data_IF_421968835751
#
_entry.id   IF_421968835751
#
_cell.length_a   1.000
_cell.length_b   1.000
_cell.length_c   1.000
_cell.angle_alpha   90.00
_cell.angle_beta   90.00
_cell.angle_gamma   90.00
#
_symmetry.space_group_name_H-M   'P 1'
#
loop_
_entity.id
_entity.type
_entity.pdbx_description
1 polymer ?
#
# COMPACT_ATOMS: atom_id res chain seq x y z
N UNK A 1 14.37 8.06 -13.52
CA UNK A 1 15.25 6.96 -13.82
C UNK A 1 15.01 6.98 -15.50
N UNK A 2 16.51 6.53 -15.99
CA UNK A 2 17.03 6.95 -17.37
C UNK A 2 16.72 5.75 -18.05
N UNK A 3 16.80 4.45 -17.89
CA UNK A 3 16.06 2.82 -18.23
C UNK A 3 15.43 2.20 -17.40
N UNK A 4 14.28 1.56 -18.03
CA UNK A 4 13.64 0.57 -16.91
C UNK A 4 12.36 1.42 -15.93
N UNK A 5 13.02 2.41 -15.10
CA UNK A 5 11.72 4.08 -14.96
C UNK A 5 11.74 4.64 -15.44
N UNK A 6 11.52 4.74 -17.13
CA UNK A 6 11.45 6.26 -17.41
C UNK A 6 10.39 6.72 -16.71
N UNK A 7 10.55 8.35 -16.74
CA UNK A 7 9.40 8.91 -15.84
C UNK A 7 9.10 9.44 -14.35
N UNK A 8 10.10 8.44 -13.80
CA UNK A 8 10.14 8.23 -12.20
C UNK A 8 10.72 9.29 -11.82
N UNK A 9 10.31 10.46 -11.00
CA UNK A 9 10.89 11.69 -10.81
C UNK A 9 10.99 11.62 -8.77
N UNK A 10 12.33 11.36 -8.79
CA UNK A 10 12.33 11.52 -7.11
C UNK A 10 13.00 12.50 -6.56
N UNK A 11 12.62 13.27 -5.60
CA UNK A 11 13.21 14.17 -4.57
C UNK A 11 14.37 13.86 -3.75
N UNK A 12 15.60 14.27 -3.50
CA UNK A 12 16.49 13.60 -2.87
C UNK A 12 16.85 14.62 -1.57
N UNK A 13 16.51 14.47 -0.58
CA UNK A 13 16.90 15.88 0.28
C UNK A 13 17.90 15.75 0.98
N UNK A 14 18.80 14.81 0.83
CA UNK A 14 20.32 14.43 1.45
C UNK A 14 21.40 14.20 -0.01
N UNK A 15 22.63 14.52 0.57
CA UNK A 15 23.41 13.99 -0.36
C UNK A 15 23.64 12.23 -0.91
N UNK A 16 23.49 12.65 -2.06
CA UNK A 16 23.45 10.61 -2.69
C UNK A 16 24.67 10.70 -4.00
N UNK A 17 24.79 9.70 -4.54
CA UNK A 17 25.33 9.18 -5.37
C UNK A 17 24.45 8.75 -6.80
N UNK A 18 24.66 9.41 -7.65
CA UNK A 18 23.65 8.89 -8.95
C UNK A 18 24.32 7.91 -9.55
N UNK A 19 23.82 6.72 -10.01
CA UNK A 19 23.95 5.83 -10.59
C UNK A 19 24.08 6.08 -12.02
N UNK A 20 24.55 5.42 -13.18
CA UNK A 20 24.85 5.78 -14.28
C UNK A 20 23.22 5.95 -15.37
N UNK A 21 22.52 4.77 -14.59
CA UNK A 21 21.24 4.65 -15.50
C UNK A 21 20.44 5.84 -14.67
N UNK A 22 20.83 6.49 -14.27
CA UNK A 22 19.79 8.10 -13.14
C UNK A 22 20.33 9.06 -14.07
N UNK A 23 19.20 9.89 -14.11
CA UNK A 23 19.71 11.41 -14.47
C UNK A 23 19.18 12.39 -13.25
N UNK A 24 19.66 13.35 -13.31
CA UNK A 24 19.76 14.48 -11.75
C UNK A 24 19.83 15.54 -11.75
N UNK A 25 19.30 16.52 -11.47
CA UNK A 25 19.21 17.83 -11.62
C UNK A 25 20.50 18.81 -11.44
N UNK A 26 21.08 18.73 -12.15
CA UNK A 26 22.81 19.80 -11.45
C UNK A 26 22.89 21.32 -10.96
N UNK A 27 21.86 21.68 -11.89
CA UNK A 27 21.26 23.39 -11.42
C UNK A 27 20.36 23.60 -11.79
N UNK A 28 19.66 24.27 -10.79
CA UNK A 28 18.52 24.71 -10.86
C UNK A 28 18.28 26.14 -11.64
N UNK A 29 19.54 26.91 -11.55
CA UNK A 29 19.28 27.96 -12.54
C UNK A 29 18.83 29.55 -11.33
N UNK A 30 18.64 29.45 -10.70
CA UNK A 30 17.82 30.38 -9.72
C UNK A 30 16.16 29.50 -9.36
N UNK A 31 15.87 28.52 -10.12
CA UNK A 31 14.80 27.69 -9.72
C UNK A 31 14.45 27.21 -8.41
N UNK A 32 13.08 26.93 -7.99
CA UNK A 32 13.13 25.87 -6.94
C UNK A 32 12.97 24.93 -6.95
N UNK A 33 14.08 24.00 -6.04
CA UNK A 33 14.32 22.69 -6.26
C UNK A 33 12.76 21.67 -6.21
N UNK A 34 11.81 22.03 -5.18
CA UNK A 34 10.94 21.32 -5.53
C UNK A 34 9.44 21.46 -6.17
N UNK A 35 9.50 22.66 -6.51
CA UNK A 35 9.37 23.28 -7.73
C UNK A 35 9.66 22.40 -9.24
N UNK A 36 10.74 22.42 -9.37
CA UNK A 36 11.69 21.47 -10.49
C UNK A 36 11.38 20.03 -10.03
N UNK A 37 10.89 19.50 -9.22
CA UNK A 37 10.77 18.50 -8.91
C UNK A 37 9.05 17.98 -9.45
N UNK A 38 8.23 18.59 -8.75
CA UNK A 38 7.00 18.54 -9.19
C UNK A 38 6.77 18.57 -10.56
N UNK A 39 7.85 20.05 -11.18
CA UNK A 39 7.70 20.32 -12.61
C UNK A 39 7.54 18.93 -13.49
N UNK A 40 9.09 18.44 -13.32
CA UNK A 40 9.22 17.46 -13.83
C UNK A 40 8.41 15.86 -13.92
N UNK A 41 7.38 15.88 -13.24
CA UNK A 41 6.64 14.73 -12.96
C UNK A 41 5.30 15.02 -14.09
N UNK A 42 5.08 16.59 -14.22
CA UNK A 42 3.66 16.57 -15.65
C UNK A 42 4.38 16.61 -16.88
N UNK A 43 5.88 16.43 -17.00
CA UNK A 43 6.54 15.92 -18.53
C UNK A 43 6.32 14.61 -19.28
N UNK A 44 5.83 14.72 -20.25
CA UNK A 44 5.51 13.48 -20.94
C UNK A 44 6.84 13.13 -21.38
N UNK A 45 7.87 11.99 -20.61
CA UNK A 45 8.91 11.30 -20.86
C UNK A 45 8.57 10.83 -22.21
N UNK A 46 8.11 9.88 -22.31
CA UNK A 46 7.75 9.02 -23.58
C UNK A 46 8.55 9.85 -24.89
N UNK A 47 8.11 11.12 -24.93
CA UNK A 47 8.47 11.54 -25.81
C UNK A 47 10.58 11.55 -25.89
N UNK A 48 11.28 11.45 -25.35
CA UNK A 48 12.57 11.86 -25.20
C UNK A 48 13.30 10.76 -25.01
N UNK A 49 12.12 9.35 -24.91
CA UNK A 49 13.01 7.94 -25.35
C UNK A 49 13.50 7.79 -27.17
N UNK A 50 14.35 7.21 -27.05
CA UNK A 50 15.08 6.77 -28.00
C UNK A 50 14.50 5.39 -28.33
N UNK A 51 14.26 4.89 -29.85
CA UNK A 51 13.29 3.80 -30.53
C UNK A 51 14.54 2.86 -30.61
N UNK A 52 14.99 2.17 -29.29
CA UNK A 52 15.92 1.32 -29.51
C UNK A 52 15.67 0.05 -28.65
N UNK A 53 15.62 -1.04 -28.92
CA UNK A 53 15.09 -2.46 -28.31
C UNK A 53 14.87 -2.09 -26.80
N UNK A 54 16.12 -1.16 -26.19
CA UNK A 54 15.95 -1.05 -24.50
C UNK A 54 15.48 0.68 -24.60
N UNK A 55 14.28 1.09 -24.63
CA UNK A 55 13.95 2.83 -24.46
C UNK A 55 15.01 3.17 -23.52
N UNK A 56 15.51 4.37 -23.57
CA UNK A 56 16.06 5.15 -23.08
C UNK A 56 15.91 6.27 -23.41
N UNK A 57 15.95 7.83 -21.92
CA UNK A 57 16.32 8.85 -22.13
C UNK A 57 17.33 9.47 -22.93
N UNK A 58 17.32 10.40 -23.80
CA UNK A 58 18.09 11.09 -24.69
C UNK A 58 18.34 12.15 -23.81
N UNK A 59 19.52 12.93 -23.14
CA UNK A 59 19.31 14.15 -22.64
C UNK A 59 19.82 15.18 -22.88
N UNK A 60 20.17 14.95 -24.23
CA UNK A 60 20.16 16.34 -25.08
C UNK A 60 18.86 16.26 -26.07
N UNK A 61 18.52 15.92 -25.76
CA UNK A 61 16.79 16.04 -26.12
C UNK A 61 15.88 16.48 -25.56
N UNK A 62 15.80 16.37 -24.23
CA UNK A 62 15.46 17.28 -22.66
C UNK A 62 15.92 18.28 -23.19
N UNK A 63 17.29 18.45 -23.09
CA UNK A 63 17.55 19.87 -22.58
C UNK A 63 17.23 21.16 -24.16
N UNK A 64 16.95 20.19 -25.07
CA UNK A 64 16.17 21.37 -25.84
C UNK A 64 14.54 21.37 -25.73
N UNK A 65 14.03 21.09 -24.99
CA UNK A 65 12.87 21.63 -24.57
C UNK A 65 12.81 22.87 -24.33
N UNK A 66 11.84 23.48 -24.64
CA UNK A 66 11.73 24.83 -23.92
C UNK A 66 10.27 25.25 -23.53
N UNK A 67 10.37 25.13 -22.03
CA UNK A 67 9.66 25.48 -21.16
C UNK A 67 9.36 26.75 -20.62
N UNK A 68 7.94 27.19 -20.36
CA UNK A 68 7.50 28.52 -20.01
C UNK A 68 7.53 28.37 -18.19
N UNK A 69 8.14 28.85 -17.26
CA UNK A 69 7.62 28.94 -15.99
C UNK A 69 7.63 30.18 -15.15
N UNK A 70 6.79 30.14 -14.21
CA UNK A 70 6.46 31.24 -13.52
C UNK A 70 7.59 31.64 -12.24
N UNK A 71 7.43 33.12 -11.78
CA UNK A 71 8.26 33.84 -10.87
C UNK A 71 8.70 32.62 -9.87
N UNK A 72 9.59 32.93 -9.40
CA UNK A 72 10.30 32.15 -8.05
C UNK A 72 9.18 32.50 -7.08
N UNK A 73 8.76 33.50 -6.57
CA UNK A 73 7.71 33.26 -5.38
C UNK A 73 6.36 32.55 -5.90
N UNK A 74 6.24 32.89 -7.13
CA UNK A 74 4.70 31.61 -7.25
C UNK A 74 5.48 29.95 -7.53
N UNK A 75 6.62 30.07 -7.79
CA UNK A 75 6.99 28.52 -7.80
C UNK A 75 7.06 27.94 -6.46
N UNK A 76 7.90 28.77 -5.50
CA UNK A 76 7.51 28.45 -3.81
C UNK A 76 6.37 28.29 -3.16
N UNK A 77 5.20 29.14 -3.93
CA UNK A 77 4.49 28.95 -3.18
C UNK A 77 3.45 27.33 -3.94
N UNK A 78 3.65 26.83 -5.26
CA UNK A 78 3.29 25.73 -5.64
C UNK A 78 3.96 24.46 -4.91
N UNK A 79 4.85 24.72 -4.83
CA UNK A 79 6.10 24.07 -4.52
C UNK A 79 5.56 23.61 -2.96
N UNK A 80 5.16 24.74 -1.94
CA UNK A 80 5.05 24.50 -0.93
C UNK A 80 3.35 24.05 -0.53
N UNK A 81 2.50 23.91 -1.32
CA UNK A 81 0.81 23.41 -1.39
C UNK A 81 1.26 22.24 -1.92
N UNK A 82 1.89 21.68 -2.68
CA UNK A 82 2.08 20.07 -2.95
C UNK A 82 2.75 19.64 -2.45
N UNK A 83 3.64 20.54 -1.52
CA UNK A 83 4.59 19.40 -0.76
C UNK A 83 4.01 18.97 0.77
N UNK A 84 2.87 20.54 0.92
CA UNK A 84 1.96 19.96 2.77
C UNK A 84 0.77 18.66 2.22
N UNK A 85 0.60 17.90 1.29
CA UNK A 85 -0.13 17.12 0.76
C UNK A 85 0.79 16.08 0.42
N UNK A 86 2.02 15.94 0.35
CA UNK A 86 3.22 14.79 0.30
C UNK A 86 3.31 14.56 1.41
N UNK A 87 3.51 15.58 2.37
CA UNK A 87 4.15 15.58 3.77
C UNK A 87 2.93 15.20 5.08
N UNK A 88 1.86 15.27 4.57
CA UNK A 88 0.86 14.88 4.99
C UNK A 88 0.75 13.36 4.99
N UNK A 89 0.60 12.48 3.48
CA UNK A 89 1.03 11.30 3.59
C UNK A 89 1.99 10.71 3.81
N UNK A 90 2.87 11.19 4.20
CA UNK A 90 4.15 10.80 4.66
C UNK A 90 3.85 10.40 5.89
N UNK A 91 3.69 11.39 6.56
CA UNK A 91 3.03 11.47 8.32
C UNK A 91 2.04 10.56 8.40
N UNK A 92 0.70 10.31 7.67
CA UNK A 92 0.09 9.44 7.90
C UNK A 92 0.58 7.55 7.48
N UNK A 93 1.18 7.82 6.75
CA UNK A 93 2.08 6.34 6.65
C UNK A 93 2.95 6.28 8.02
N UNK A 94 3.56 6.88 8.29
CA UNK A 94 4.63 6.94 9.30
C UNK A 94 3.96 6.66 10.91
N UNK A 95 2.67 7.10 10.75
CA UNK A 95 1.73 7.34 12.33
C UNK A 95 1.09 5.65 11.85
N UNK A 96 0.65 4.85 10.76
CA UNK A 96 0.75 3.61 10.76
C UNK A 96 1.22 2.32 11.26
N UNK A 97 2.41 2.57 10.25
CA UNK A 97 3.60 1.84 10.84
C UNK A 97 3.92 1.73 12.10
N UNK A 98 3.48 2.68 12.99
CA UNK A 98 3.79 3.02 14.54
C UNK A 98 2.61 1.86 15.40
N UNK A 99 1.11 2.37 14.69
CA UNK A 99 0.27 2.14 15.37
C UNK A 99 0.04 0.01 14.35
N UNK A 100 0.73 -0.02 14.10
CA UNK A 100 0.39 -1.50 13.22
C UNK A 100 1.37 -2.36 14.36
N UNK A 101 2.95 -2.16 14.61
CA UNK A 101 3.96 -1.90 15.51
C UNK A 101 3.24 -2.06 16.91
N UNK A 102 2.46 -1.44 17.55
CA UNK A 102 1.91 -0.92 18.82
C UNK A 102 0.77 -2.21 18.74
N UNK A 103 0.14 -2.30 17.81
CA UNK A 103 -0.59 -3.81 17.82
C UNK A 103 -0.05 -4.69 18.06
N UNK A 104 0.77 -5.16 17.25
CA UNK A 104 2.15 -6.34 17.15
C UNK A 104 2.29 -6.40 18.61
N UNK A 105 2.72 -5.38 19.55
CA UNK A 105 3.33 -5.54 20.61
C UNK A 105 2.17 -5.98 21.48
N UNK A 106 1.19 -5.52 21.50
CA UNK A 106 0.18 -6.05 22.57
C UNK A 106 -0.33 -7.04 22.75
N UNK A 107 -0.87 -7.70 20.70
CA UNK A 107 -0.74 -9.01 20.88
C UNK A 107 0.42 -9.78 21.36
N UNK A 108 1.22 -9.36 20.86
CA UNK A 108 2.08 -10.57 21.52
C UNK A 108 2.62 -10.48 23.43
N UNK A 109 2.49 -9.78 24.00
CA UNK A 109 2.57 -9.17 25.23
C UNK A 109 0.93 -10.02 25.74
N UNK A 110 -0.25 -10.47 25.11
CA UNK A 110 -1.06 -10.79 25.18
C UNK A 110 -1.02 -12.34 25.41
N UNK A 111 -0.47 -12.89 24.17
CA UNK A 111 -1.07 -14.20 23.38
C UNK A 111 -0.12 -14.45 22.56
N UNK A 112 1.47 -13.64 22.78
CA UNK A 112 2.20 -14.57 21.93
C UNK A 112 3.26 -15.99 23.07
N UNK A 113 3.39 -15.91 24.50
CA UNK A 113 3.66 -16.94 24.78
C UNK A 113 3.30 -17.80 24.80
N UNK A 114 2.73 -18.82 23.46
CA UNK A 114 2.72 -19.99 23.16
C UNK A 114 2.83 -21.09 24.22
N UNK A 115 4.07 -21.13 25.00
CA UNK A 115 4.43 -22.25 25.37
C UNK A 115 3.77 -22.65 27.31
N UNK A 116 3.26 -21.72 27.60
CA UNK A 116 2.15 -21.63 28.73
C UNK A 116 0.81 -21.26 28.70
N UNK A 117 0.38 -21.42 27.52
CA UNK A 117 -1.32 -21.06 27.25
C UNK A 117 -2.01 -22.42 27.28
N UNK A 118 -3.06 -22.37 28.66
CA UNK A 118 -3.94 -23.29 28.83
C UNK A 118 -4.20 -23.95 27.63
N UNK A 119 -5.28 -22.68 26.88
CA UNK A 119 -5.79 -22.70 25.41
C UNK A 119 -5.28 -22.51 24.58
N UNK A 120 -4.85 -23.86 23.60
CA UNK A 120 -4.10 -23.84 22.20
C UNK A 120 -5.06 -24.77 21.73
N UNK A 121 -4.92 -23.99 20.59
CA UNK A 121 -6.09 -24.39 18.96
C UNK A 121 -4.79 -24.26 17.79
N UNK A 122 -6.01 -24.45 16.51
CA UNK A 122 -5.52 -23.88 15.18
C UNK A 122 -6.47 -22.92 14.82
N UNK A 123 -5.73 -22.28 13.57
CA UNK A 123 -6.27 -21.43 12.97
C UNK A 123 -7.51 -21.48 12.58
N UNK A 124 -7.84 -22.85 12.11
CA UNK A 124 -9.23 -22.94 11.56
C UNK A 124 -10.54 -23.01 13.04
N UNK A 125 -9.63 -22.88 13.87
CA UNK A 125 -10.41 -22.86 15.51
C UNK A 125 -11.44 -21.72 15.02
N UNK A 126 -10.69 -20.74 14.94
CA UNK A 126 -10.80 -18.87 15.16
C UNK A 126 -11.38 -18.57 13.71
N UNK A 127 -11.33 -19.04 12.25
CA UNK A 127 -11.70 -18.48 11.17
C UNK A 127 -12.17 -19.92 10.25
N UNK A 128 -12.15 -19.86 8.93
CA UNK A 128 -12.13 -20.30 7.68
C UNK A 128 -12.07 -19.39 6.59
N UNK A 129 -11.99 -20.05 5.43
CA UNK A 129 -11.68 -19.72 4.25
C UNK A 129 -13.12 -19.04 3.49
N UNK A 130 -13.08 -17.73 2.86
CA UNK A 130 -14.61 -17.25 2.51
C UNK A 130 -15.01 -18.63 1.24
N UNK A 131 -16.14 -18.18 1.21
CA UNK A 131 -16.85 -19.28 0.41
C UNK A 131 -17.74 -18.67 -0.49
N UNK A 132 -17.97 -17.41 -0.10
CA UNK A 132 -18.96 -16.74 -0.83
C UNK A 132 -18.53 -15.67 -2.08
N UNK A 133 -19.49 -15.65 -2.97
CA UNK A 133 -18.94 -15.15 -4.25
C UNK A 133 -19.76 -13.84 -4.33
N UNK A 134 -19.32 -12.43 -4.83
CA UNK A 134 -19.66 -11.24 -5.07
C UNK A 134 -19.70 -10.84 -6.96
N UNK A 135 -20.35 -10.36 -7.50
CA UNK A 135 -20.85 -9.86 -8.79
C UNK A 135 -19.10 -9.36 -9.12
N UNK A 136 -18.69 -9.23 -10.14
CA UNK A 136 -17.31 -8.04 -10.47
C UNK A 136 -18.53 -6.86 -10.71
N UNK A 137 -19.23 -7.09 -11.06
CA UNK A 137 -20.07 -6.08 -11.44
C UNK A 137 -20.56 -4.94 -10.18
N UNK A 138 -20.28 -4.94 -9.08
CA UNK A 138 -20.65 -4.69 -7.97
C UNK A 138 -19.65 -4.09 -7.44
N UNK A 139 -17.82 -4.20 -7.58
CA UNK A 139 -16.83 -3.99 -7.68
C UNK A 139 -16.28 -2.86 -8.59
N UNK A 140 -16.14 -2.44 -8.24
CA UNK A 140 -14.71 -1.19 -8.88
C UNK A 140 -12.83 -1.69 -8.66
N UNK A 141 -12.27 -0.80 -9.02
CA UNK A 141 -10.50 -0.62 -8.47
C UNK A 141 -9.75 -0.79 -7.07
N UNK A 142 -11.06 -0.03 -6.50
CA UNK A 142 -10.31 0.06 -5.49
C UNK A 142 -11.29 -1.00 -4.27
N UNK A 143 -12.15 -1.90 -4.71
CA UNK A 143 -12.39 -2.44 -3.63
C UNK A 143 -12.45 -4.27 -4.30
N UNK A 144 -11.71 -4.09 -5.35
CA UNK A 144 -11.10 -5.13 -6.01
C UNK A 144 -9.76 -5.58 -5.31
N UNK A 145 -8.97 -6.79 -4.75
CA UNK A 145 -7.73 -7.47 -4.32
C UNK A 145 -7.36 -8.41 -5.30
N UNK A 146 -6.30 -8.50 -5.20
CA UNK A 146 -5.27 -8.87 -6.79
C UNK A 146 -4.18 -9.26 -6.17
N UNK A 147 -3.04 -10.01 -6.15
CA UNK A 147 -1.72 -9.56 -5.94
C UNK A 147 -0.72 -9.00 -6.17
N UNK A 148 -1.42 -8.03 -7.50
CA UNK A 148 -0.11 -6.99 -7.70
C UNK A 148 -0.98 -6.13 -6.84
N UNK A 149 -1.99 -5.66 -6.45
CA UNK A 149 -2.28 -4.22 -6.14
C UNK A 149 -2.12 -4.14 -4.53
N UNK A 150 -1.65 -5.56 -4.05
CA UNK A 150 -1.28 -5.70 -2.61
C UNK A 150 -0.11 -5.66 -2.48
N UNK A 151 0.31 -4.57 -1.66
CA UNK A 151 1.86 -4.44 -1.42
C UNK A 151 2.65 -4.76 -0.24
N UNK A 152 4.04 -5.41 -0.87
CA UNK A 152 4.69 -5.83 -0.46
C UNK A 152 5.08 -5.47 1.64
N UNK A 153 6.00 -5.82 2.31
CA UNK A 153 6.34 -5.92 3.67
C UNK A 153 5.02 -5.22 4.56
N UNK A 154 3.72 -5.68 4.39
CA UNK A 154 2.58 -5.67 4.96
C UNK A 154 2.07 -3.84 4.55
N UNK A 155 2.06 -3.14 3.92
CA UNK A 155 1.94 -2.11 3.43
C UNK A 155 0.93 -1.26 2.80
N UNK A 156 0.11 -2.58 3.22
CA UNK A 156 -1.16 -2.50 2.30
C UNK A 156 -1.97 -2.95 1.21
N UNK A 157 -2.44 -1.72 0.21
CA UNK A 157 -3.01 -1.80 -1.39
C UNK A 157 -3.03 -0.74 -1.87
N UNK A 158 -3.07 -0.57 -2.94
CA UNK A 158 -3.17 0.26 -4.00
C UNK A 158 -4.56 0.14 -4.76
N UNK A 159 -4.80 0.87 -5.52
CA UNK A 159 -6.23 0.53 -6.55
C UNK A 159 -5.46 -0.64 -7.48
N UNK A 160 -6.38 -1.50 -7.83
CA UNK A 160 -6.39 -2.51 -9.28
C UNK A 160 -6.15 -1.78 -10.12
N UNK A 161 -5.14 -2.14 -11.67
CA UNK A 161 -5.25 -1.84 -12.70
C UNK A 161 -6.29 -1.92 -13.09
N UNK A 162 -7.43 -3.31 -13.23
CA UNK A 162 -8.44 -3.65 -13.85
C UNK A 162 -8.74 -4.50 -12.77
N UNK A 163 -10.25 -4.73 -13.41
CA UNK A 163 -10.92 -5.69 -12.94
C UNK A 163 -11.21 -7.08 -13.22
N UNK A 164 -11.14 -8.19 -13.02
CA UNK A 164 -11.36 -9.36 -13.36
C UNK A 164 -12.05 -9.68 -14.68
N UNK A 165 -11.95 -10.08 -15.54
CA UNK A 165 -13.19 -10.61 -16.91
C UNK A 165 -13.90 -11.90 -16.10
N UNK A 166 -14.33 -12.18 -15.11
CA UNK A 166 -15.08 -13.22 -14.55
C UNK A 166 -15.96 -12.52 -14.73
N UNK A 167 -17.34 -13.23 -14.20
CA UNK A 167 -18.89 -12.47 -14.01
C UNK A 167 -18.40 -12.58 -12.60
N UNK A 168 -17.81 -13.71 -11.77
CA UNK A 168 -17.90 -13.71 -9.76
C UNK A 168 -16.84 -13.32 -9.44
N UNK A 169 -16.39 -13.40 -8.57
CA UNK A 169 -14.80 -13.15 -7.62
C UNK A 169 -15.26 -13.98 -6.51
N UNK A 170 -14.71 -14.18 -5.28
CA UNK A 170 -14.19 -14.39 -3.76
C UNK A 170 -14.66 -12.85 -3.29
N UNK A 171 -15.92 -13.16 -2.31
CA UNK A 171 -16.57 -12.52 -1.41
C UNK A 171 -15.33 -12.03 -0.70
N UNK A 172 -15.39 -10.60 0.39
CA UNK A 172 -15.25 -10.53 1.58
C UNK A 172 -15.69 -9.76 2.09
N UNK A 173 -15.62 -9.60 3.43
CA UNK A 173 -16.39 -8.72 4.34
C UNK A 173 -15.92 -8.17 5.32
N UNK A 174 -16.53 -6.82 5.80
CA UNK A 174 -15.96 -6.71 6.93
C UNK A 174 -15.11 -7.33 8.24
N UNK A 175 -14.19 -6.99 8.30
CA UNK A 175 -13.43 -7.78 9.49
C UNK A 175 -12.74 -9.45 8.99
N UNK A 176 -12.64 -9.14 7.56
CA UNK A 176 -11.70 -10.66 7.16
C UNK A 176 -10.49 -10.23 6.89
N UNK A 177 -9.38 -10.96 6.73
CA UNK A 177 -8.17 -10.56 6.17
C UNK A 177 -7.93 -11.09 4.94
N UNK A 178 -7.43 -10.57 4.22
CA UNK A 178 -6.64 -11.18 2.80
C UNK A 178 -4.95 -10.96 2.77
N UNK A 179 -4.55 -12.54 2.30
CA UNK A 179 -3.32 -12.54 2.19
C UNK A 179 -3.14 -12.84 0.83
N UNK A 180 -1.80 -12.58 0.43
CA UNK A 180 -1.63 -12.96 -1.36
C UNK A 180 -1.29 -14.54 -1.11
N UNK A 181 -1.37 -15.43 -1.55
CA UNK A 181 -1.04 -16.55 -1.45
C UNK A 181 0.63 -16.87 -2.06
N UNK A 182 0.41 -16.11 -3.44
CA UNK A 182 1.82 -15.88 -4.35
C UNK A 182 2.69 -15.64 -3.24
N UNK A 183 4.09 -16.39 -3.40
CA UNK A 183 5.22 -15.26 -2.72
C UNK A 183 5.22 -15.10 -1.36
N UNK A 184 4.68 -15.98 -0.68
CA UNK A 184 3.89 -15.61 1.06
C UNK A 184 5.14 -14.40 1.60
N UNK A 185 6.92 -14.91 1.26
CA UNK A 185 7.80 -14.27 1.28
C UNK A 185 7.25 -12.86 1.44
N UNK A 186 7.11 -12.38 0.50
CA UNK A 186 6.45 -11.01 0.31
C UNK A 186 5.59 -10.25 1.57
N UNK A 187 5.08 -10.90 2.46
CA UNK A 187 4.31 -10.58 3.42
C UNK A 187 3.19 -9.38 2.87
N UNK A 188 1.92 -10.17 1.78
CA UNK A 188 1.49 -8.64 1.64
C UNK A 188 0.00 -9.15 2.07
N UNK A 189 -0.42 -8.35 2.82
CA UNK A 189 -1.50 -8.92 3.71
C UNK A 189 -2.83 -7.38 3.97
N UNK A 190 -4.03 -7.12 4.02
CA UNK A 190 -5.17 -6.42 4.32
C UNK A 190 -6.04 -6.80 4.92
N UNK A 191 -6.43 -5.61 6.06
CA UNK A 191 -7.87 -5.83 6.57
C UNK A 191 -9.14 -5.39 5.64
N UNK A 192 -9.85 -6.10 6.09
CA UNK A 192 -11.36 -5.52 5.23
C UNK A 192 -12.03 -4.60 6.32
N UNK A 193 -12.32 -3.04 5.74
CA UNK A 193 -13.74 -2.35 6.10
C UNK A 193 -14.52 -2.93 5.58
N UNK A 194 -14.73 -2.69 4.61
CA UNK A 194 -16.07 -3.17 4.25
C UNK A 194 -16.16 -4.60 3.03
N UNK A 195 -17.09 -4.51 2.42
CA UNK A 195 -17.70 -5.51 1.29
C UNK A 195 -16.79 -5.16 0.55
N UNK A 196 -16.12 -6.35 0.13
CA UNK A 196 -15.10 -6.25 -1.61
C UNK A 196 -15.03 -7.40 -2.01
N UNK A 197 -14.06 -7.44 -2.75
CA UNK A 197 -14.19 -8.90 -3.54
C UNK A 197 -12.38 -9.05 -3.75
N UNK A 198 -11.61 -10.59 -3.74
CA UNK A 198 -10.40 -10.79 -4.25
C UNK A 198 -10.26 -11.81 -5.43
N UNK A 199 -9.47 -11.82 -5.78
CA UNK A 199 -8.62 -12.81 -6.44
C UNK A 199 -7.84 -14.09 -6.07
N UNK A 200 -8.51 -15.53 -6.78
CA UNK A 200 -8.05 -17.02 -7.01
C UNK A 200 -6.69 -17.18 -5.48
N UNK A 201 -5.89 -16.23 -6.24
CA UNK A 201 -4.78 -16.34 -5.37
C UNK A 201 -4.58 -15.44 -4.19
N UNK A 202 -5.41 -14.95 -4.02
CA UNK A 202 -5.45 -14.18 -2.10
C UNK A 202 -6.58 -15.21 -1.83
N UNK A 203 -5.52 -14.93 -0.49
CA UNK A 203 -6.79 -16.10 0.52
C UNK A 203 -7.77 -15.22 1.35
N UNK A 204 -9.10 -15.22 1.44
CA UNK A 204 -9.59 -14.02 2.37
C UNK A 204 -10.43 -14.86 3.59
N UNK A 205 -9.41 -14.66 4.58
CA UNK A 205 -9.51 -15.25 6.02
C UNK A 205 -11.11 -14.35 6.62
N UNK A 206 -11.75 -15.84 6.66
CA UNK A 206 -12.89 -15.08 7.62
C UNK A 206 -13.12 -15.18 8.91
N UNK A 207 -13.12 -14.55 10.02
CA UNK A 207 -13.44 -14.97 11.42
C UNK A 207 -14.68 -15.75 11.65
N UNK A 208 -14.35 -16.46 12.76
CA UNK A 208 -15.77 -17.63 13.33
C UNK A 208 -16.88 -16.49 13.24
N UNK A 209 -16.74 -15.65 14.51
CA UNK A 209 -17.32 -14.73 14.47
C UNK A 209 -16.68 -13.26 14.75
N UNK A 210 -17.69 -12.00 14.22
CA UNK A 210 -17.34 -10.64 14.19
C UNK A 210 -16.21 -10.23 15.33
N UNK A 211 -16.14 -10.74 16.71
CA UNK A 211 -15.21 -10.40 17.52
C UNK A 211 -13.43 -10.92 17.68
N UNK A 212 -13.87 -12.13 16.90
CA UNK A 212 -12.14 -12.61 16.48
C UNK A 212 -11.23 -11.65 15.40
N UNK A 213 -12.37 -10.62 14.54
CA UNK A 213 -11.52 -9.82 13.63
C UNK A 213 -10.11 -9.45 13.48
N UNK A 214 -10.13 -8.54 15.23
CA UNK A 214 -8.63 -7.77 15.32
C UNK A 214 -7.52 -8.94 15.73
N UNK A 215 -8.45 -9.70 16.34
CA UNK A 215 -7.31 -10.93 16.64
C UNK A 215 -6.82 -11.77 15.85
N UNK A 216 -8.06 -11.94 14.65
CA UNK A 216 -7.73 -12.87 13.57
C UNK A 216 -6.56 -12.50 12.89
N UNK A 217 -6.22 -11.06 12.31
CA UNK A 217 -5.77 -9.92 12.09
C UNK A 217 -4.52 -9.95 12.02
N UNK A 218 -4.57 -9.97 13.59
CA UNK A 218 -3.28 -9.80 14.41
C UNK A 218 -2.07 -11.11 14.32
N UNK A 219 -2.82 -11.88 14.71
CA UNK A 219 -2.63 -13.60 14.31
C UNK A 219 -1.51 -13.73 12.94
N UNK A 220 -2.27 -13.14 11.84
CA UNK A 220 -2.13 -13.83 10.57
C UNK A 220 -1.41 -12.24 10.04
N UNK A 221 -0.74 -10.91 11.08
CA UNK A 221 0.31 -10.27 10.49
C UNK A 221 1.05 -10.48 11.08
N UNK A 222 1.30 -11.32 11.57
CA UNK A 222 2.96 -11.77 13.04
C UNK A 222 3.85 -12.07 12.06
N UNK A 223 5.04 -12.12 12.20
CA UNK A 223 6.08 -12.76 10.96
C UNK A 223 5.93 -13.73 11.10
N UNK A 224 5.58 -14.88 12.44
CA UNK A 224 5.79 -15.89 12.81
C UNK A 224 4.97 -17.17 11.67
N UNK A 225 3.83 -16.40 11.51
CA UNK A 225 2.71 -16.37 10.46
C UNK A 225 3.06 -16.69 9.41
N UNK A 226 3.81 -15.70 8.52
CA UNK A 226 4.22 -15.90 7.32
C UNK A 226 5.80 -16.66 7.11
N UNK A 227 6.07 -17.20 8.23
CA UNK A 227 7.23 -18.00 8.08
C UNK A 227 7.19 -19.44 8.29
N UNK A 228 5.50 -20.11 8.88
CA UNK A 228 5.06 -21.22 9.12
C UNK A 228 4.30 -21.19 7.68
N UNK A 229 3.72 -20.24 6.26
CA UNK A 229 3.27 -20.36 5.27
C UNK A 229 4.32 -20.38 4.47
N UNK A 230 5.80 -19.99 4.91
CA UNK A 230 6.51 -19.89 3.35
C UNK A 230 6.74 -21.34 3.89
N UNK A 231 7.74 -21.96 5.33
CA UNK A 231 7.90 -23.20 5.53
C UNK A 231 7.04 -24.28 4.93
N UNK A 232 5.65 -23.96 4.70
CA UNK A 232 4.38 -25.14 4.08
C UNK A 232 4.39 -24.98 2.61
N UNK A 233 5.02 -24.02 2.11
CA UNK A 233 4.97 -23.42 0.59
C UNK A 233 5.48 -24.12 -0.79
N UNK A 234 4.84 -24.55 -1.63
CA UNK A 234 4.95 -25.33 -2.92
C UNK A 234 5.50 -24.77 -3.82
N UNK A 235 6.16 -25.47 -4.51
CA UNK A 235 6.72 -24.49 -6.11
C UNK A 235 7.92 -23.76 -5.73
N UNK A 236 8.56 -23.92 -6.74
CA UNK A 236 9.95 -23.31 -7.02
C UNK A 236 9.90 -21.73 -7.92
N UNK A 237 9.38 -21.73 -8.40
CA UNK A 237 9.08 -20.00 -9.52
C UNK A 237 8.18 -19.27 -8.68
N UNK A 238 7.08 -19.33 -8.56
CA UNK A 238 5.85 -19.23 -8.21
C UNK A 238 5.64 -20.40 -6.59
N UNK A 239 6.37 -20.04 -5.64
CA UNK A 239 5.78 -20.49 -4.23
C UNK A 239 4.34 -19.85 -3.83
N UNK A 240 3.85 -20.88 -3.05
CA UNK A 240 1.97 -20.94 -3.22
C UNK A 240 2.47 -21.35 -1.54
N UNK A 241 1.67 -20.80 -0.55
CA UNK A 241 1.27 -21.44 0.39
C UNK A 241 0.12 -22.67 0.39
N UNK A 242 0.48 -23.76 1.25
CA UNK A 242 -0.63 -24.88 1.22
C UNK A 242 -1.77 -24.53 2.01
N UNK A 243 -2.51 -24.30 1.50
CA UNK A 243 -4.14 -24.05 2.39
C UNK A 243 -4.36 -24.99 3.50
N UNK A 244 -4.46 -26.37 3.58
CA UNK A 244 -4.55 -26.92 4.67
C UNK A 244 -3.57 -26.86 5.51
N UNK A 245 -2.10 -26.65 5.63
CA UNK A 245 -1.37 -26.72 6.26
C UNK A 245 -1.57 -24.87 7.36
N UNK A 246 -1.69 -24.34 6.00
CA UNK A 246 -2.52 -22.64 6.92
C UNK A 246 -3.00 -22.77 7.88
N UNK A 247 -4.40 -23.89 7.95
CA UNK A 247 -5.04 -23.66 8.94
C UNK A 247 -4.84 -24.49 10.03
N UNK A 248 -3.37 -24.62 9.78
CA UNK A 248 -2.87 -25.71 10.66
C UNK A 248 -2.03 -24.81 12.10
N UNK A 249 -1.58 -23.80 11.49
CA UNK A 249 -0.98 -22.59 12.25
C UNK A 249 -1.89 -22.64 13.41
N UNK A 250 -0.53 -22.93 14.50
CA UNK A 250 -1.08 -23.47 16.29
C UNK A 250 -1.59 -21.42 16.80
N UNK A 251 -2.18 -21.32 17.31
CA UNK A 251 -3.12 -20.22 17.85
C UNK A 251 -3.40 -20.13 19.27
N UNK A 252 -3.39 -19.52 20.30
CA UNK A 252 -3.90 -19.09 21.36
C UNK A 252 -5.43 -19.25 21.36
N UNK A 253 -6.39 -19.84 21.61
CA UNK A 253 -7.91 -19.61 22.09
C UNK A 253 -7.84 -18.43 22.98
N UNK A 254 -8.18 -16.87 23.08
CA UNK A 254 -8.85 -16.11 23.95
C UNK A 254 -9.74 -16.46 24.97
N UNK A 255 -10.16 -16.33 25.95
CA UNK A 255 -11.29 -16.14 26.29
C UNK A 255 -11.90 -15.35 26.48
N UNK A 256 -13.46 -15.01 26.04
CA UNK A 256 -14.37 -14.16 25.84
C UNK A 256 -14.05 -12.55 26.58
N UNK A 257 -13.65 -12.97 28.16
CA UNK A 257 -13.06 -11.33 28.13
C UNK A 257 -11.69 -11.20 27.83
N UNK A 258 -10.79 -12.01 27.63
CA UNK A 258 -9.30 -11.74 27.47
C UNK A 258 -9.59 -10.68 25.55
N UNK A 259 -10.46 -11.70 25.00
CA UNK A 259 -10.64 -11.05 23.56
C UNK A 259 -11.35 -9.60 23.90
N UNK A 260 -12.43 -9.32 24.68
CA UNK A 260 -13.14 -8.27 24.74
C UNK A 260 -11.88 -7.33 25.19
N UNK A 261 -10.81 -7.70 25.90
CA UNK A 261 -10.35 -6.16 26.46
C UNK A 261 -8.87 -6.33 25.96
N UNK A 262 -9.29 -7.04 24.71
CA UNK A 262 -8.04 -6.77 23.69
C UNK A 262 -8.67 -5.96 22.55
N UNK A 263 -9.91 -5.88 22.35
CA UNK A 263 -10.49 -5.64 21.51
C UNK A 263 -10.98 -3.86 21.82
N UNK A 264 -11.15 -3.82 22.68
CA UNK A 264 -10.79 -2.70 22.94
C UNK A 264 -9.91 -1.36 22.84
N UNK A 265 -8.95 -1.85 21.96
CA UNK A 265 -7.49 -1.60 22.10
C UNK A 265 -7.58 -1.72 20.55
N UNK A 266 -7.35 -2.95 20.25
CA UNK A 266 -7.11 -3.24 18.64
C UNK A 266 -8.17 -2.65 17.75
N UNK A 267 -9.11 -2.85 17.91
CA UNK A 267 -10.49 -2.39 16.71
C UNK A 267 -10.39 -0.92 16.62
N UNK A 268 -9.88 0.29 17.95
CA UNK A 268 -9.81 1.79 17.59
C UNK A 268 -8.14 1.76 16.31
N UNK A 269 -7.17 1.18 16.66
CA UNK A 269 -6.17 0.93 16.45
C UNK A 269 -6.52 0.77 14.60
N UNK A 270 -7.02 -0.63 14.53
CA UNK A 270 -7.56 -0.38 12.57
C UNK A 270 -7.73 0.52 12.10
N UNK A 271 -8.94 0.70 13.00
CA UNK A 271 -9.86 1.96 12.23
C UNK A 271 -9.33 3.29 11.76
N UNK A 272 -8.20 3.64 12.76
CA UNK A 272 -7.26 4.61 12.50
C UNK A 272 -6.42 4.47 11.44
N UNK A 273 -5.66 3.06 11.19
CA UNK A 273 -4.79 3.01 10.08
C UNK A 273 -5.50 3.44 9.10
N UNK A 274 -6.56 2.64 8.94
CA UNK A 274 -7.76 2.58 7.60
C UNK A 274 -8.14 4.34 7.56
N UNK A 275 -8.66 5.10 8.28
CA UNK A 275 -8.86 6.13 7.98
C UNK A 275 -7.94 6.90 7.72
N UNK A 276 -6.73 6.86 8.13
CA UNK A 276 -5.24 7.40 7.51
C UNK A 276 -5.05 6.90 5.75
N UNK A 277 -5.12 5.81 5.79
CA UNK A 277 -5.49 4.99 4.08
C UNK A 277 -6.46 6.17 3.35
N UNK A 278 -7.25 6.14 3.89
CA UNK A 278 -8.42 6.42 2.74
C UNK A 278 -7.91 7.83 3.11
N UNK A 279 -7.48 8.74 3.59
CA UNK A 279 -7.02 10.19 3.91
C UNK A 279 -6.34 10.08 3.08
N UNK A 280 -4.78 9.29 3.12
CA UNK A 280 -4.11 9.37 2.12
C UNK A 280 -4.40 9.47 0.45
N UNK A 281 -5.26 8.23 0.31
CA UNK A 281 -6.01 8.33 -0.86
C UNK A 281 -6.22 9.64 -1.40
N UNK A 282 -7.49 10.10 -0.74
CA UNK A 282 -7.88 11.40 -1.11
C UNK A 282 -6.72 12.41 -1.39
N UNK A 283 -6.29 12.41 -0.50
CA UNK A 283 -4.65 13.66 -0.78
C UNK A 283 -3.90 13.39 -1.97
N UNK A 284 -3.42 12.02 -2.50
CA UNK A 284 -2.95 11.47 -3.16
C UNK A 284 -4.08 12.01 -4.90
N UNK A 285 -5.05 11.85 -4.91
CA UNK A 285 -6.00 12.26 -5.90
C UNK A 285 -6.14 13.61 -6.40
N UNK A 286 -6.19 14.33 -4.72
CA UNK A 286 -6.31 15.64 -5.07
C UNK A 286 -4.67 16.39 -5.47
N UNK A 287 -4.07 15.78 -4.94
CA UNK A 287 -2.30 16.37 -5.18
C UNK A 287 -2.17 15.96 -6.78
N UNK A 288 -2.66 14.88 -7.66
CA UNK A 288 -2.38 14.71 -8.51
C UNK A 288 -3.46 15.72 -9.64
N UNK A 289 -4.51 15.66 -9.58
CA UNK A 289 -5.20 17.09 -9.81
C UNK A 289 -5.06 18.21 -9.93
N UNK A 290 -4.26 18.66 -8.82
CA UNK A 290 -3.74 19.71 -8.56
C UNK A 290 -2.45 20.06 -9.72
N UNK A 291 -1.29 19.24 -9.56
CA UNK A 291 -0.44 19.31 -10.06
C UNK A 291 -0.34 19.96 -11.68
N UNK A 292 -1.11 19.33 -12.28
CA UNK A 292 -1.14 20.03 -14.01
C UNK A 292 -2.08 21.23 -14.03
N UNK A 293 -2.68 21.37 -12.85
CA UNK A 293 -3.52 22.86 -13.23
C UNK A 293 -2.53 23.70 -12.19
N UNK A 294 -2.22 23.92 -11.51
CA UNK A 294 -0.98 24.91 -10.96
C UNK A 294 0.09 25.11 -11.49
N UNK A 295 0.75 23.56 -12.76
CA UNK A 295 1.71 24.09 -13.45
C UNK A 295 1.55 24.73 -14.62
N UNK A 296 0.37 24.76 -15.21
CA UNK A 296 0.26 25.26 -16.72
C UNK A 296 -0.36 26.69 -16.49
N UNK A 297 -0.78 27.15 -14.92
CA UNK A 297 -1.06 28.33 -14.34
C UNK A 297 -2.97 28.55 -14.63
N UNK A 298 -3.58 27.19 -14.88
CA UNK A 298 -4.96 27.17 -14.89
C UNK A 298 -5.29 27.39 -13.56
N UNK A 299 -4.85 27.21 -12.88
CA UNK A 299 -5.37 27.45 -11.08
C UNK A 299 -3.89 28.54 -10.72
N UNK A 300 -4.63 29.68 -10.00
CA UNK A 300 -4.21 30.31 -9.44
C UNK A 300 -3.39 30.17 -7.91
N UNK A 301 -2.61 29.55 -7.39
CA UNK A 301 -1.91 29.10 -5.81
C UNK A 301 -2.43 30.16 -5.16
N UNK A 302 -2.75 31.28 -5.33
CA UNK A 302 -3.13 32.72 -4.37
C UNK A 302 -4.70 31.98 -4.09
N UNK A 303 -5.22 31.20 -4.89
CA UNK A 303 -6.86 30.89 -4.51
C UNK A 303 -7.04 29.40 -3.81
N UNK A 304 -6.25 28.74 -4.20
CA UNK A 304 -5.95 27.38 -3.04
C UNK A 304 -5.74 27.52 -1.53
N UNK A 305 -6.73 27.34 -1.05
CA UNK A 305 -7.09 26.74 0.44
C UNK A 305 -6.73 25.20 1.15
N UNK A 306 -5.49 24.69 1.75
CA UNK A 306 -5.62 23.43 2.09
C UNK A 306 -5.79 24.12 3.56
#
# INVERSE_FOLDING_TARGET
GRYGTIGEVFYAAEDFWPLNTTLFVENYHGNDAKFIYYFLKTLEWSKFTSASAVPGINRNTVHKEIVSLPDIETQKRIASTLSMLDEKIKTNTEINDNLADLLQTIYQERFGNDILAVNQGVLSDICSYSRDKVAVSELNVITYFSTENMLSGKAGSTEATSLPTTSQTTACHKGDTLISNIRPYFKKIVYCEDKCGCSTDVLCFTPSQPHYSAYLFSTLYADKFFAFMVAGSKGTKMPRGDKQQIMTYPVVLPSEEELAGFNTIASPLLEQIYSNRAENKRLSILRDTLLPKLMSGEINVSAVQL
#
